data_IF_879642453920
#
_entry.id   IF_879642453920
#
_cell.length_a   1.000
_cell.length_b   1.000
_cell.length_c   1.000
_cell.angle_alpha   90.00
_cell.angle_beta   90.00
_cell.angle_gamma   90.00
#
_symmetry.space_group_name_H-M   'P 1'
#
loop_
_entity.id
_entity.type
_entity.pdbx_description
1 polymer ?
#
# COMPACT_ATOMS: atom_id res chain seq x y z
N UNK A 1 6.78 1.58 33.14
CA UNK A 1 7.44 0.29 32.95
C UNK A 1 7.25 -0.51 31.47
N UNK A 2 6.23 0.01 30.88
CA UNK A 2 5.83 -0.38 29.95
C UNK A 2 6.64 0.45 28.69
N UNK A 3 7.27 1.74 28.83
CA UNK A 3 8.56 2.15 27.75
C UNK A 3 9.56 1.48 27.90
N UNK A 4 10.13 1.30 29.09
CA UNK A 4 11.74 0.43 28.83
C UNK A 4 11.54 -0.99 28.35
N UNK A 5 10.21 -1.78 28.47
CA UNK A 5 9.82 -2.97 27.73
C UNK A 5 10.32 -2.51 26.53
N UNK A 6 9.01 -1.58 26.15
CA UNK A 6 9.41 -1.77 24.33
C UNK A 6 10.79 -1.49 23.64
N UNK A 7 11.75 -0.20 24.60
CA UNK A 7 12.73 0.16 24.26
C UNK A 7 13.85 -1.38 24.12
N UNK A 8 13.43 -1.88 25.46
CA UNK A 8 14.33 -3.43 25.29
C UNK A 8 13.66 -4.09 24.19
N UNK A 9 12.63 -4.60 23.82
CA UNK A 9 12.04 -5.48 22.47
C UNK A 9 12.26 -4.93 21.46
N UNK A 10 12.79 -3.40 21.28
CA UNK A 10 13.08 -3.38 19.98
C UNK A 10 14.70 -2.76 19.62
N UNK A 11 15.72 -3.80 20.17
CA UNK A 11 16.92 -4.00 20.46
C UNK A 11 16.97 -5.89 20.68
N UNK A 12 15.54 -6.74 21.08
CA UNK A 12 15.97 -7.82 21.57
C UNK A 12 14.61 -8.99 20.32
N UNK A 13 13.89 -7.81 20.18
CA UNK A 13 13.23 -8.66 19.40
C UNK A 13 12.15 -9.66 20.16
N UNK A 14 12.12 -9.97 21.21
CA UNK A 14 11.80 -11.30 22.28
C UNK A 14 10.31 -11.62 22.04
N UNK A 15 9.28 -10.28 22.05
CA UNK A 15 8.26 -10.47 21.79
C UNK A 15 7.41 -9.40 20.45
N UNK A 16 6.40 -10.01 19.49
CA UNK A 16 5.79 -9.47 18.94
C UNK A 16 5.50 -7.97 19.40
N UNK A 17 5.35 -6.94 18.80
CA UNK A 17 5.64 -5.31 18.87
C UNK A 17 4.03 -5.37 19.43
N UNK A 18 2.29 -6.42 18.73
CA UNK A 18 1.61 -6.29 18.49
C UNK A 18 1.15 -6.54 19.89
N UNK A 19 1.91 -7.37 21.21
CA UNK A 19 1.70 -7.60 22.49
C UNK A 19 1.34 -6.26 23.63
N UNK A 20 2.28 -5.05 22.77
CA UNK A 20 2.25 -3.95 23.50
C UNK A 20 1.02 -2.71 23.61
N UNK A 21 0.39 -3.20 22.36
CA UNK A 21 -1.28 -2.48 21.86
C UNK A 21 -2.02 -2.72 23.49
N UNK A 22 -2.72 -1.46 24.20
CA UNK A 22 -3.39 -0.98 24.86
C UNK A 22 -4.93 -1.09 24.48
N UNK A 23 -5.70 -2.43 24.51
CA UNK A 23 -6.92 -2.08 24.31
C UNK A 23 -8.46 -0.79 24.42
N UNK A 24 -7.86 -1.28 26.28
CA UNK A 24 -8.45 -0.09 26.90
C UNK A 24 -8.46 1.28 26.59
N UNK A 25 -6.96 2.09 26.11
CA UNK A 25 -6.59 2.77 25.47
C UNK A 25 -7.54 3.32 24.30
N UNK A 26 -7.09 2.76 23.38
CA UNK A 26 -7.43 2.30 22.39
C UNK A 26 -9.09 2.22 21.82
N UNK A 27 -10.21 1.50 22.44
CA UNK A 27 -11.56 1.71 22.89
C UNK A 27 -12.01 3.41 23.40
N UNK A 28 -11.05 3.49 24.44
CA UNK A 28 -11.72 4.93 24.58
C UNK A 28 -11.09 6.17 24.84
N UNK A 29 -9.63 6.21 23.60
CA UNK A 29 -8.95 7.39 23.23
C UNK A 29 -9.82 8.47 22.67
N UNK A 30 -10.36 9.71 22.75
CA UNK A 30 -10.77 10.78 22.30
C UNK A 30 -9.85 11.59 21.62
N UNK A 31 -9.70 10.95 20.22
CA UNK A 31 -8.99 11.62 19.28
C UNK A 31 -8.75 12.82 19.10
N UNK A 32 -9.94 13.52 18.82
CA UNK A 32 -9.89 14.77 18.93
C UNK A 32 -9.47 15.91 19.95
N UNK A 33 -9.83 15.13 21.23
CA UNK A 33 -9.13 16.16 22.32
C UNK A 33 -7.58 15.65 22.51
N UNK A 34 -7.46 14.20 22.29
CA UNK A 34 -5.76 13.97 22.59
C UNK A 34 -4.69 14.54 21.68
N UNK A 35 -5.43 14.49 19.75
CA UNK A 35 -4.32 14.92 18.89
C UNK A 35 -3.95 16.49 19.07
N UNK A 36 -4.84 17.44 19.34
CA UNK A 36 -4.42 18.93 19.12
C UNK A 36 -2.98 19.11 20.40
N UNK A 37 -3.21 17.85 22.00
CA UNK A 37 -2.13 18.49 22.61
C UNK A 37 -1.00 17.62 22.16
N UNK A 38 -0.55 16.55 21.28
CA UNK A 38 0.39 16.03 20.36
C UNK A 38 0.70 17.12 19.44
N UNK A 39 -0.08 17.14 18.53
CA UNK A 39 0.27 18.65 18.05
C UNK A 39 0.91 19.79 17.88
N UNK A 40 0.55 20.71 19.22
CA UNK A 40 0.60 21.13 20.36
C UNK A 40 1.88 21.46 21.11
N UNK A 41 2.43 20.09 21.47
CA UNK A 41 3.42 19.57 22.68
C UNK A 41 2.92 19.94 23.81
N UNK A 42 1.44 19.86 24.23
CA UNK A 42 1.07 20.37 25.40
C UNK A 42 0.45 19.49 25.93
N UNK A 43 1.06 19.35 27.71
CA UNK A 43 0.55 17.96 28.35
C UNK A 43 0.74 16.36 28.04
N UNK A 44 -0.22 15.97 28.34
CA UNK A 44 0.11 14.18 27.98
C UNK A 44 -0.87 14.10 27.31
N UNK A 45 -0.18 13.65 26.22
CA UNK A 45 -1.34 12.40 25.31
C UNK A 45 -0.71 11.23 24.68
N UNK A 46 -1.66 10.56 24.76
CA UNK A 46 -1.00 8.73 24.05
C UNK A 46 -0.75 8.65 22.89
N UNK A 47 -0.62 9.65 22.62
CA UNK A 47 0.07 10.06 21.14
C UNK A 47 1.78 10.29 20.97
N UNK A 48 2.44 10.30 22.49
CA UNK A 48 3.55 10.47 22.75
C UNK A 48 4.40 9.11 22.46
N UNK A 49 2.96 8.21 23.17
CA UNK A 49 3.42 6.60 23.75
C UNK A 49 2.82 5.84 22.24
N UNK A 50 3.20 5.61 21.24
CA UNK A 50 2.73 5.34 19.99
C UNK A 50 2.76 3.27 20.22
N UNK A 51 3.37 2.72 20.81
CA UNK A 51 3.34 1.40 20.93
C UNK A 51 2.15 1.31 21.17
N UNK A 52 1.85 1.84 22.11
CA UNK A 52 0.36 1.31 22.61
C UNK A 52 -1.06 1.03 21.63
N UNK A 53 -0.71 2.16 20.91
CA UNK A 53 -1.91 2.16 20.00
C UNK A 53 -1.89 1.40 19.07
N UNK A 54 -3.06 0.80 18.72
CA UNK A 54 -2.91 -0.35 16.86
C UNK A 54 -3.50 0.23 16.09
N UNK A 55 -2.87 -0.25 14.78
CA UNK A 55 -3.01 0.39 13.49
C UNK A 55 -3.98 1.64 13.04
N UNK A 56 -5.25 0.85 13.65
CA UNK A 56 -6.39 1.41 13.35
C UNK A 56 -6.87 2.82 14.09
N UNK A 57 -6.31 3.00 15.16
CA UNK A 57 -6.57 4.02 16.04
C UNK A 57 -4.81 5.00 15.29
N UNK A 58 -4.25 4.66 14.81
CA UNK A 58 -3.34 5.42 14.10
C UNK A 58 -3.78 5.91 12.64
N UNK A 59 -4.36 5.07 12.57
CA UNK A 59 -5.12 5.82 11.25
C UNK A 59 -5.97 7.07 11.39
N UNK A 60 -6.79 6.81 12.32
CA UNK A 60 -7.84 7.28 12.83
C UNK A 60 -7.50 8.66 13.06
N UNK A 61 -6.65 8.48 13.98
CA UNK A 61 -5.19 10.31 13.95
C UNK A 61 -5.29 10.61 12.72
N UNK A 62 -4.53 9.92 12.00
CA UNK A 62 -3.72 10.10 10.69
C UNK A 62 -5.20 11.11 9.76
N UNK A 63 -6.47 10.29 9.93
CA UNK A 63 -7.59 10.86 9.19
C UNK A 63 -8.23 12.13 9.58
N UNK A 64 -8.22 11.87 11.02
CA UNK A 64 -8.74 13.42 11.61
C UNK A 64 -7.96 14.61 11.32
N UNK A 65 -6.04 14.33 11.42
CA UNK A 65 -5.29 15.49 10.87
C UNK A 65 -5.47 15.94 9.60
N UNK A 66 -5.80 14.42 8.32
CA UNK A 66 -5.60 15.46 6.80
C UNK A 66 -7.54 16.20 7.16
N UNK A 67 -8.45 15.54 7.83
CA UNK A 67 -9.83 16.26 7.71
C UNK A 67 -9.43 17.89 8.06
N UNK A 68 -8.83 18.04 9.14
CA UNK A 68 -8.45 19.64 9.50
C UNK A 68 -7.26 19.82 8.39
N UNK A 69 -6.52 19.72 8.37
CA UNK A 69 -5.89 20.25 6.49
C UNK A 69 -6.84 20.22 5.64
N UNK A 70 -7.64 19.72 5.07
CA UNK A 70 -8.39 19.97 4.17
C UNK A 70 -9.24 20.60 4.36
N UNK A 71 -9.95 21.19 5.61
CA UNK A 71 -11.18 21.60 6.25
C UNK A 71 -10.01 23.38 5.88
N UNK A 72 -9.11 23.59 6.69
CA UNK A 72 -8.44 24.63 6.84
C UNK A 72 -7.76 25.28 5.19
N UNK A 73 -7.49 24.27 4.09
CA UNK A 73 -7.32 24.72 2.86
C UNK A 73 -8.26 25.12 2.52
N UNK A 74 -9.55 24.52 2.72
CA UNK A 74 -11.49 25.07 1.98
C UNK A 74 -11.72 26.36 2.67
N UNK A 75 -11.42 26.61 3.96
CA UNK A 75 -11.64 27.87 4.73
C UNK A 75 -10.79 28.89 4.26
N UNK A 76 -9.27 28.70 3.96
CA UNK A 76 -8.41 29.53 3.12
C UNK A 76 -8.80 30.08 1.46
N UNK A 77 -9.16 29.11 1.13
CA UNK A 77 -9.15 29.47 -0.58
C UNK A 77 -10.43 29.63 -0.76
N UNK A 78 -11.92 29.93 0.68
CA UNK A 78 -12.98 30.62 0.47
C UNK A 78 -12.41 31.76 0.77
N UNK A 79 -11.52 32.59 1.95
CA UNK A 79 -11.09 33.58 1.97
C UNK A 79 -10.67 34.42 1.05
N UNK A 80 -9.72 33.61 0.45
CA UNK A 80 -8.83 34.12 -0.57
C UNK A 80 -9.55 34.53 -2.25
N UNK A 81 -10.76 33.72 -2.30
CA UNK A 81 -11.51 34.27 -3.65
C UNK A 81 -12.33 35.23 -3.10
N UNK A 82 -12.81 35.92 -2.02
CA UNK A 82 -13.16 37.51 -1.75
C UNK A 82 -12.19 38.45 -1.78
N UNK A 83 -10.76 38.08 -1.95
CA UNK A 83 -10.03 39.72 -1.93
C UNK A 83 -9.00 39.14 -3.34
N UNK A 84 -8.92 37.82 -3.96
CA UNK A 84 -7.83 37.69 -5.05
C UNK A 84 -8.30 36.77 -6.41
N UNK A 85 -9.41 36.47 -6.10
CA UNK A 85 -10.33 36.15 -7.50
C UNK A 85 -10.45 34.74 -6.81
N UNK A 86 -10.67 33.67 -8.24
CA UNK A 86 -10.64 32.12 -8.11
C UNK A 86 -9.52 31.42 -8.02
N UNK A 87 -9.68 31.03 -6.47
CA UNK A 87 -8.95 29.68 -6.20
C UNK A 87 -9.75 28.47 -5.83
N UNK A 88 -9.37 27.44 -6.81
CA UNK A 88 -10.01 26.32 -6.44
C UNK A 88 -9.84 25.42 -5.25
N UNK A 89 -11.06 25.46 -4.15
CA UNK A 89 -11.16 24.92 -2.71
C UNK A 89 -10.52 23.05 -2.82
N UNK A 90 -10.52 22.84 -4.07
CA UNK A 90 -10.39 21.12 -4.14
C UNK A 90 -8.84 21.35 -5.15
N UNK A 91 -8.38 20.14 -4.90
CA UNK A 91 -7.30 19.74 -6.06
C UNK A 91 -7.93 18.37 -6.76
N UNK A 92 -8.36 19.54 -8.17
CA UNK A 92 -9.33 18.72 -8.87
C UNK A 92 -7.86 17.84 -10.04
N UNK A 93 -7.62 16.48 -10.80
CA UNK A 93 -7.18 16.43 -11.16
C UNK A 93 -8.23 15.52 -12.53
N UNK A 94 -8.12 16.34 -13.74
CA UNK A 94 -8.53 16.27 -15.05
C UNK A 94 -7.60 15.12 -15.52
N UNK A 95 -8.56 13.75 -15.90
CA UNK A 95 -7.49 12.62 -16.28
C UNK A 95 -8.09 12.43 -17.15
N UNK A 96 -7.44 12.01 -18.80
CA UNK A 96 -7.45 10.72 -19.54
C UNK A 96 -7.38 9.62 -19.36
N UNK A 97 -8.53 8.25 -20.05
CA UNK A 97 -7.99 7.11 -19.82
C UNK A 97 -6.55 6.45 -20.71
N UNK A 98 -6.37 7.45 -21.16
CA UNK A 98 -5.07 6.68 -22.35
C UNK A 98 -4.18 7.33 -21.78
N UNK A 99 -4.31 8.35 -20.84
CA UNK A 99 -2.51 9.07 -20.76
C UNK A 99 -2.99 9.34 -18.90
N UNK A 100 -2.85 8.58 -18.52
CA UNK A 100 -3.41 8.20 -16.43
C UNK A 100 -1.91 9.08 -16.27
N UNK A 101 -1.13 8.41 -16.21
CA UNK A 101 -0.03 9.06 -15.53
C UNK A 101 0.58 10.19 -16.26
N UNK A 102 0.78 10.08 -17.25
CA UNK A 102 1.04 11.49 -17.95
C UNK A 102 0.52 12.87 -17.68
N UNK A 103 -0.78 12.83 -17.45
CA UNK A 103 -1.84 13.97 -17.10
C UNK A 103 -1.53 14.02 -15.30
N UNK A 104 -1.72 13.11 -14.67
CA UNK A 104 -1.26 13.30 -13.27
C UNK A 104 0.00 14.08 -13.23
N UNK A 105 1.26 13.74 -13.99
CA UNK A 105 2.32 13.94 -13.87
C UNK A 105 2.32 15.81 -14.24
N UNK A 106 1.98 15.71 -15.31
CA UNK A 106 1.90 17.59 -15.55
C UNK A 106 0.75 18.64 -14.91
N UNK A 107 -0.06 17.89 -13.99
CA UNK A 107 -0.95 18.40 -13.22
C UNK A 107 -0.41 18.55 -12.09
N UNK A 108 -0.09 17.31 -11.39
CA UNK A 108 0.63 17.72 -9.89
C UNK A 108 2.10 18.04 -9.90
N UNK A 109 2.95 18.18 -10.80
CA UNK A 109 4.77 19.15 -10.78
C UNK A 109 4.85 19.98 -10.53
N UNK A 110 3.44 20.99 -10.53
CA UNK A 110 3.37 22.46 -10.21
C UNK A 110 2.62 22.68 -9.39
N UNK A 111 2.36 21.94 -8.27
CA UNK A 111 1.26 22.21 -7.38
C UNK A 111 2.11 22.52 -6.27
N UNK A 112 1.77 23.33 -5.45
CA UNK A 112 2.29 24.06 -3.59
C UNK A 112 1.92 22.52 -3.12
N UNK A 113 2.53 22.67 -1.79
CA UNK A 113 2.77 21.83 -0.91
C UNK A 113 1.61 22.06 -0.28
N UNK A 114 0.74 23.25 -0.34
CA UNK A 114 -0.61 23.85 0.12
C UNK A 114 -1.66 23.12 -0.99
N UNK A 115 -1.36 22.98 -2.08
CA UNK A 115 -2.79 22.30 -2.79
C UNK A 115 -2.88 21.03 -3.06
N UNK A 116 -1.11 20.09 -2.36
CA UNK A 116 -1.74 19.01 -2.51
C UNK A 116 -2.35 19.00 -1.15
N UNK A 117 -2.72 19.40 0.31
CA UNK A 117 -3.34 19.41 1.40
C UNK A 117 -4.67 19.80 0.79
N UNK A 118 -5.12 20.10 -0.36
CA UNK A 118 -6.72 19.98 -0.45
C UNK A 118 -7.54 18.54 -0.37
N UNK A 119 -8.55 18.77 -0.16
CA UNK A 119 -9.41 17.84 -0.88
C UNK A 119 -9.04 17.13 -2.20
N UNK A 120 -8.76 16.14 -1.97
CA UNK A 120 -8.55 15.77 -4.08
C UNK A 120 -9.95 15.73 -4.30
N UNK A 121 -9.77 15.83 -5.98
CA UNK A 121 -11.28 15.51 -6.60
C UNK A 121 -10.83 14.69 -8.05
N UNK A 122 -11.01 13.91 -8.40
CA UNK A 122 -10.67 13.08 -9.74
C UNK A 122 -11.87 13.50 -10.70
N UNK A 123 -11.00 13.43 -12.02
CA UNK A 123 -12.31 14.18 -13.02
C UNK A 123 -12.21 13.12 -14.32
N UNK A 124 -12.69 12.02 -14.80
CA UNK A 124 -12.41 11.92 -16.27
C UNK A 124 -13.02 12.32 -17.08
N UNK A 125 -11.88 12.66 -18.53
CA UNK A 125 -12.41 13.82 -19.08
C UNK A 125 -13.57 12.87 -20.45
N UNK A 126 -14.58 13.70 -20.18
CA UNK A 126 -15.72 13.39 -21.32
C UNK A 126 -16.97 12.51 -20.26
N UNK A 127 -16.65 12.18 -18.73
CA UNK A 127 -17.50 11.22 -18.03
C UNK A 127 -18.37 12.35 -17.63
N UNK A 128 -19.69 11.97 -17.20
CA UNK A 128 -20.99 12.68 -16.16
C UNK A 128 -20.02 11.76 -14.40
N UNK A 129 -19.27 12.43 -13.69
CA UNK A 129 -19.14 11.76 -12.30
C UNK A 129 -19.20 12.89 -11.45
N UNK A 130 -19.70 13.00 -10.19
CA UNK A 130 -19.17 13.53 -9.40
C UNK A 130 -18.79 12.72 -8.42
N UNK A 131 -17.92 13.08 -7.90
CA UNK A 131 -16.53 12.66 -7.17
C UNK A 131 -17.10 12.46 -5.53
N UNK A 132 -17.35 11.13 -5.29
CA UNK A 132 -18.10 10.94 -3.71
C UNK A 132 -16.81 9.84 -3.22
N UNK A 133 -15.55 9.49 -4.16
CA UNK A 133 -14.83 8.79 -3.60
C UNK A 133 -14.49 7.21 -4.34
N UNK A 134 -15.54 7.22 -4.64
CA UNK A 134 -15.60 5.59 -6.24
C UNK A 134 -14.08 6.16 -7.40
N UNK A 135 -14.16 7.40 -7.37
CA UNK A 135 -13.20 7.89 -9.07
C UNK A 135 -12.32 7.71 -8.66
N UNK A 136 -12.02 8.67 -7.25
CA UNK A 136 -10.83 8.59 -6.43
C UNK A 136 -10.02 7.10 -6.65
N UNK A 137 -10.67 6.23 -5.75
CA UNK A 137 -10.19 4.89 -5.90
C UNK A 137 -10.48 3.90 -7.19
N UNK A 138 -10.91 4.49 -8.49
CA UNK A 138 -10.74 4.00 -9.83
C UNK A 138 -9.34 4.57 -10.22
N UNK A 139 -9.44 5.85 -10.02
CA UNK A 139 -8.03 6.19 -10.49
C UNK A 139 -6.44 5.57 -10.25
N UNK A 140 -6.68 6.02 -8.66
CA UNK A 140 -5.56 5.19 -7.96
C UNK A 140 -5.20 3.55 -8.29
N UNK A 141 -6.29 2.75 -8.41
CA UNK A 141 -5.89 1.49 -9.28
C UNK A 141 -6.13 1.55 -10.80
N UNK A 142 -6.17 2.46 -11.56
CA UNK A 142 -5.51 2.65 -12.79
C UNK A 142 -4.05 2.52 -12.75
N UNK A 143 -3.56 3.94 -11.71
CA UNK A 143 -2.46 4.48 -11.85
C UNK A 143 -1.38 2.75 -11.40
N UNK A 144 -2.10 2.65 -10.22
CA UNK A 144 -1.08 1.08 -9.80
C UNK A 144 -1.00 -0.03 -10.93
N UNK A 145 -2.23 -0.13 -11.67
CA UNK A 145 -1.73 -1.25 -12.71
C UNK A 145 -0.76 -0.58 -13.43
N UNK A 146 -1.09 0.49 -14.23
CA UNK A 146 0.15 1.27 -15.30
C UNK A 146 1.37 0.85 -14.93
N UNK A 147 1.79 1.75 -13.76
CA UNK A 147 3.01 1.68 -12.91
C UNK A 147 4.01 0.49 -12.78
N UNK A 148 3.43 -0.69 -12.53
CA UNK A 148 3.30 -1.74 -12.26
C UNK A 148 3.68 -2.92 -13.52
N UNK A 149 2.91 -2.13 -14.27
CA UNK A 149 2.93 -3.13 -16.00
C UNK A 149 4.80 -3.53 -16.22
N UNK A 150 5.18 -4.81 -16.34
CA UNK A 150 6.51 -4.32 -16.88
C UNK A 150 6.70 -3.92 -18.18
N UNK A 151 5.78 -3.72 -18.98
CA UNK A 151 6.28 -2.76 -19.79
C UNK A 151 6.75 -1.28 -19.58
N UNK A 152 5.76 -0.83 -18.49
CA UNK A 152 6.23 0.54 -18.18
C UNK A 152 7.98 0.72 -17.68
N UNK A 153 8.12 -0.34 -16.79
CA UNK A 153 9.46 -0.97 -16.63
C UNK A 153 10.04 -0.34 -15.45
N UNK A 154 9.31 0.49 -14.24
CA UNK A 154 9.93 1.32 -13.49
C UNK A 154 9.96 0.17 -12.21
N UNK A 155 9.51 -0.83 -12.15
CA UNK A 155 9.34 -1.55 -11.22
C UNK A 155 9.36 -3.03 -11.69
N UNK A 156 10.45 -3.99 -10.89
CA UNK A 156 10.26 -5.39 -11.33
C UNK A 156 9.64 -5.96 -10.31
N UNK A 157 9.02 -7.47 -10.63
CA UNK A 157 8.28 -7.84 -9.99
C UNK A 157 9.56 -9.44 -9.85
N UNK A 158 10.09 -9.65 -8.65
CA UNK A 158 10.69 -10.95 -8.50
C UNK A 158 9.98 -12.16 -8.10
N UNK A 159 9.76 -13.11 -9.19
CA UNK A 159 9.03 -14.27 -9.33
C UNK A 159 8.25 -15.33 -8.24
N UNK A 160 9.26 -15.22 -7.16
CA UNK A 160 8.98 -16.13 -6.28
C UNK A 160 7.98 -15.40 -4.78
N UNK A 161 8.78 -13.98 -4.18
CA UNK A 161 8.33 -13.19 -3.79
C UNK A 161 6.99 -12.41 -4.21
N UNK A 162 6.42 -12.64 -5.49
CA UNK A 162 5.74 -11.62 -5.99
C UNK A 162 5.78 -9.81 -5.56
N UNK A 163 6.91 -9.93 -4.80
CA UNK A 163 7.34 -8.67 -4.55
C UNK A 163 8.19 -7.71 -5.54
N UNK A 164 7.35 -6.66 -5.68
CA UNK A 164 8.09 -5.39 -6.65
C UNK A 164 9.42 -4.48 -6.09
N UNK A 165 9.93 -4.39 -6.65
CA UNK A 165 11.41 -3.54 -5.99
C UNK A 165 11.39 -2.51 -7.50
N UNK A 166 12.18 -1.06 -6.89
CA UNK A 166 12.74 -0.41 -8.18
C UNK A 166 13.32 -1.24 -9.09
N UNK A 167 13.34 -1.08 -10.51
CA UNK A 167 14.16 -1.61 -11.55
C UNK A 167 14.81 0.11 -11.92
N UNK A 168 16.19 -1.06 -11.29
CA UNK A 168 17.55 -0.25 -11.34
C UNK A 168 18.03 -0.03 -12.72
N UNK A 169 18.47 1.37 -13.33
CA UNK A 169 19.03 1.12 -14.86
C UNK A 169 20.09 2.59 -14.52
N UNK A 170 21.64 2.17 -15.07
CA UNK A 170 22.45 3.40 -14.74
C UNK A 170 21.98 3.87 -15.62
N UNK A 171 21.13 3.95 -17.07
CA UNK A 171 20.56 4.67 -18.02
C UNK A 171 19.36 5.29 -17.58
N UNK A 172 18.68 5.77 -16.78
CA UNK A 172 17.24 6.03 -16.80
C UNK A 172 17.90 7.77 -16.82
N UNK A 173 16.94 8.74 -17.46
CA UNK A 173 16.82 10.00 -17.98
C UNK A 173 15.98 10.77 -16.23
N UNK A 174 16.58 11.94 -16.60
CA UNK A 174 15.39 12.85 -16.18
C UNK A 174 13.86 12.79 -16.20
N UNK A 175 13.22 12.41 -17.38
CA UNK A 175 11.84 11.94 -17.45
C UNK A 175 11.48 10.88 -16.23
N UNK A 176 12.04 9.97 -15.98
CA UNK A 176 12.07 8.25 -15.70
C UNK A 176 12.39 8.86 -13.90
N UNK A 177 12.94 9.99 -13.83
CA UNK A 177 13.48 10.21 -12.61
C UNK A 177 12.61 10.83 -11.86
N UNK A 178 11.47 11.83 -12.38
CA UNK A 178 10.64 12.19 -12.57
C UNK A 178 8.87 11.72 -11.92
N UNK A 179 9.20 10.63 -12.90
CA UNK A 179 8.25 9.35 -12.96
C UNK A 179 8.00 8.74 -11.07
N UNK A 180 9.36 8.46 -10.83
CA UNK A 180 9.47 7.90 -9.14
C UNK A 180 9.05 9.06 -8.26
N UNK A 181 9.39 9.82 -8.44
CA UNK A 181 8.38 11.10 -7.80
C UNK A 181 7.53 11.31 -7.76
N UNK A 182 6.47 11.78 -8.89
CA UNK A 182 5.51 11.23 -8.97
C UNK A 182 4.51 9.73 -8.28
N UNK A 183 4.99 8.66 -8.59
CA UNK A 183 4.39 7.68 -7.57
C UNK A 183 4.49 7.89 -6.48
N UNK A 184 5.76 8.23 -5.97
CA UNK A 184 5.76 8.68 -4.36
C UNK A 184 5.05 9.74 -3.53
N UNK A 185 4.58 10.68 -4.59
CA UNK A 185 3.42 11.48 -4.48
C UNK A 185 1.97 11.08 -4.30
N UNK A 186 1.94 10.52 -5.02
CA UNK A 186 0.39 9.50 -4.80
C UNK A 186 -0.09 8.51 -4.70
N UNK A 187 1.37 7.53 -3.92
CA UNK A 187 1.06 7.02 -2.44
C UNK A 187 1.27 7.46 -1.21
N UNK A 188 1.73 8.81 -1.52
CA UNK A 188 1.38 10.13 -0.07
C UNK A 188 0.35 10.33 -0.14
N UNK A 189 -0.48 11.04 -1.50
CA UNK A 189 -1.83 11.62 -1.58
C UNK A 189 -2.92 10.16 -1.24
N UNK A 190 -2.28 8.94 -1.75
CA UNK A 190 -3.72 8.15 -1.25
C UNK A 190 -3.18 8.01 0.45
N UNK A 191 -2.46 7.98 1.06
CA UNK A 191 -2.65 7.53 2.31
C UNK A 191 -3.09 9.21 2.77
N UNK A 192 -3.29 10.15 2.60
CA UNK A 192 -3.70 11.71 2.87
C UNK A 192 -5.53 10.99 3.05
N UNK A 193 -5.74 10.87 1.85
CA UNK A 193 -7.24 10.91 1.82
C UNK A 193 -7.71 9.33 1.90
N UNK A 194 -6.86 8.40 2.65
CA UNK A 194 -7.34 7.48 3.49
C UNK A 194 -7.82 6.01 2.20
N UNK A 195 -7.15 6.08 1.62
CA UNK A 195 -7.21 5.19 0.14
C UNK A 195 -6.25 4.21 0.04
N UNK A 196 -6.45 3.18 0.22
CA UNK A 196 -5.63 1.82 0.12
C UNK A 196 -5.29 1.66 -1.68
N UNK A 197 -4.03 0.70 -1.45
CA UNK A 197 -3.36 0.32 -2.58
C UNK A 197 -3.42 -0.49 -3.49
N UNK A 198 -3.36 -1.30 -3.97
CA UNK A 198 -2.87 -2.78 -4.12
C UNK A 198 -1.35 -3.02 -5.02
N UNK A 199 -0.60 -2.36 -4.00
CA UNK A 199 0.69 -2.62 -3.76
C UNK A 199 1.78 -3.66 -3.41
N UNK A 200 2.58 -3.83 -3.91
CA UNK A 200 3.03 -4.91 -3.75
C UNK A 200 4.86 -5.00 -3.22
N UNK A 201 5.02 -4.13 -2.34
CA UNK A 201 6.56 -3.75 -1.90
C UNK A 201 7.13 -4.97 -0.51
N UNK A 202 8.10 -4.65 -0.36
CA UNK A 202 8.80 -5.73 0.88
C UNK A 202 8.60 -4.30 1.79
N UNK A 203 8.88 -5.01 2.93
CA UNK A 203 8.84 -4.27 4.21
C UNK A 203 9.95 -3.32 4.17
N UNK A 204 11.05 -3.54 3.47
CA UNK A 204 12.53 -3.30 2.96
C UNK A 204 11.80 -1.47 2.63
N UNK A 205 10.63 -1.19 1.79
CA UNK A 205 10.69 -0.47 1.37
C UNK A 205 9.97 0.90 2.36
N UNK A 206 8.96 0.20 3.08
CA UNK A 206 8.31 1.26 4.67
C UNK A 206 9.40 1.74 5.48
N UNK A 207 10.46 0.61 6.04
CA UNK A 207 11.49 0.42 6.40
C UNK A 207 12.17 1.93 6.36
N UNK A 208 12.90 2.01 4.83
CA UNK A 208 13.82 2.97 4.06
C UNK A 208 12.93 4.15 3.76
N UNK A 209 11.63 4.40 3.99
CA UNK A 209 10.38 5.68 4.04
C UNK A 209 10.38 6.12 5.28
N UNK A 210 10.58 5.09 6.31
CA UNK A 210 10.66 5.58 7.72
C UNK A 210 12.48 6.15 7.83
N UNK A 211 12.91 5.91 7.81
CA UNK A 211 14.61 6.23 7.43
C UNK A 211 15.45 4.91 8.21
N UNK A 212 14.47 4.09 8.54
CA UNK A 212 15.19 2.63 9.27
C UNK A 212 16.29 1.57 7.95
N UNK A 213 17.12 1.68 8.85
CA UNK A 213 17.95 0.40 8.46
C UNK A 213 17.81 -0.94 7.62
N UNK A 214 17.95 -1.33 6.50
CA UNK A 214 17.82 -2.41 5.84
C UNK A 214 18.82 -3.52 5.30
N UNK A 215 18.41 -4.52 5.56
CA UNK A 215 19.88 -5.60 5.43
C UNK A 215 19.38 -7.01 4.85
N UNK A 216 20.18 -8.19 5.43
CA UNK A 216 19.82 -9.04 4.71
C UNK A 216 18.52 -9.87 4.94
N UNK A 217 18.24 -9.66 5.93
CA UNK A 217 16.49 -10.18 6.35
C UNK A 217 15.57 -9.29 5.66
N UNK A 218 16.07 -8.15 5.11
CA UNK A 218 15.06 -7.82 3.96
C UNK A 218 15.29 -7.85 2.78
N UNK A 219 16.68 -8.62 2.26
CA UNK A 219 16.58 -9.08 1.18
C UNK A 219 16.24 -10.12 0.53
N UNK A 220 16.09 -11.25 1.78
CA UNK A 220 15.44 -12.20 2.18
C UNK A 220 14.07 -12.21 1.58
N UNK A 221 13.39 -11.27 2.07
CA UNK A 221 11.41 -11.18 1.81
C UNK A 221 11.70 -10.96 0.35
N UNK A 222 12.33 -9.79 -0.07
CA UNK A 222 12.25 -9.47 -1.59
C UNK A 222 12.67 -10.66 -2.49
N UNK A 223 13.80 -11.26 -2.47
CA UNK A 223 14.37 -12.51 -3.26
C UNK A 223 14.68 -13.52 -2.41
N UNK A 224 13.91 -14.54 -1.83
CA UNK A 224 14.56 -15.43 -1.14
C UNK A 224 15.39 -16.40 -1.22
N UNK A 225 15.34 -16.60 -2.70
CA UNK A 225 16.72 -17.46 -3.55
C UNK A 225 17.57 -16.81 -3.25
N UNK A 226 17.83 -15.50 -4.05
CA UNK A 226 19.34 -14.71 -3.26
C UNK A 226 19.16 -14.44 -1.71
N UNK A 227 18.59 -14.00 -0.90
CA UNK A 227 19.20 -14.27 0.49
C UNK A 227 19.32 -15.87 1.03
N UNK A 228 18.91 -16.86 0.62
CA UNK A 228 19.05 -18.18 1.06
C UNK A 228 20.71 -18.79 0.68
N UNK A 229 20.77 -17.92 -0.86
CA UNK A 229 22.06 -18.28 -1.19
C UNK A 229 23.57 -17.45 -0.42
N UNK A 230 23.07 -16.11 0.18
CA UNK A 230 24.14 -15.13 0.97
C UNK A 230 23.68 -16.05 2.37
N UNK A 231 22.72 -16.44 3.02
CA UNK A 231 23.32 -17.12 4.33
C UNK A 231 23.49 -18.35 4.53
N UNK A 232 23.51 -19.34 3.03
CA UNK A 232 24.64 -20.28 3.00
C UNK A 232 26.18 -20.20 2.83
N UNK A 233 26.30 -18.93 2.27
CA UNK A 233 27.94 -18.54 2.06
C UNK A 233 28.20 -18.35 3.88
N UNK A 234 26.88 -17.65 4.62
CA UNK A 234 27.93 -17.00 6.03
C UNK A 234 27.64 -18.31 6.74
N UNK A 235 26.89 -19.50 6.50
CA UNK A 235 27.32 -20.93 7.14
C UNK A 235 28.35 -22.07 6.97
N UNK A 236 28.77 -21.59 5.12
CA UNK A 236 29.40 -22.18 4.95
C UNK A 236 30.97 -22.64 5.43
N UNK A 237 31.15 -24.20 6.00
CA UNK A 237 32.26 -24.32 6.63
C UNK A 237 33.48 -24.78 5.77
N UNK A 238 33.61 -24.91 4.58
CA UNK A 238 34.51 -25.41 3.84
C UNK A 238 35.35 -24.16 3.55
N UNK A 239 36.34 -24.28 2.32
CA UNK A 239 37.09 -23.30 1.75
C UNK A 239 36.33 -22.18 0.74
N UNK A 240 35.58 -21.05 1.56
CA UNK A 240 34.79 -20.40 0.55
C UNK A 240 35.93 -19.89 -0.85
N UNK A 241 37.03 -19.22 -0.28
CA UNK A 241 38.04 -18.86 -1.36
C UNK A 241 38.00 -19.25 -2.89
N UNK A 242 37.98 -20.80 -2.49
CA UNK A 242 38.26 -22.02 -3.26
C UNK A 242 36.75 -21.83 -4.40
N UNK A 243 35.91 -22.40 -3.13
CA UNK A 243 34.33 -22.85 -3.59
C UNK A 243 33.52 -22.10 -4.07
N UNK A 244 33.73 -20.76 -3.86
CA UNK A 244 33.03 -18.91 -3.98
C UNK A 244 33.66 -19.16 -5.98
N UNK A 245 35.24 -18.71 -5.39
CA UNK A 245 36.02 -17.80 -6.06
C UNK A 245 35.41 -16.64 -6.64
N UNK A 246 34.70 -15.81 -6.11
CA UNK A 246 34.18 -14.42 -6.13
C UNK A 246 35.33 -13.64 -6.24
N UNK A 247 35.45 -12.03 -6.46
CA UNK A 247 34.99 -11.34 -6.09
C UNK A 247 33.94 -10.28 -5.27
N UNK A 248 34.92 -9.28 -4.87
CA UNK A 248 33.52 -7.75 -3.73
C UNK A 248 33.14 -7.43 -5.25
N UNK A 249 32.82 -8.12 -6.03
CA UNK A 249 31.20 -7.39 -7.47
C UNK A 249 29.98 -8.40 -7.13
N UNK A 250 29.29 -7.66 -7.69
CA UNK A 250 28.07 -8.04 -8.16
C UNK A 250 27.53 -7.64 -9.55
N UNK A 251 26.66 -8.55 -10.28
CA UNK A 251 26.44 -8.45 -12.20
C UNK A 251 24.67 -7.94 -11.67
N UNK A 252 24.45 -6.65 -12.12
CA UNK A 252 22.97 -6.28 -12.55
C UNK A 252 22.74 -6.25 -13.81
N UNK A 253 21.71 -7.33 -14.13
CA UNK A 253 21.01 -7.24 -15.37
C UNK A 253 19.89 -5.91 -15.75
N UNK A 254 19.88 -5.31 -16.59
CA UNK A 254 19.04 -4.04 -16.89
C UNK A 254 19.28 -3.99 -18.86
N UNK A 255 17.85 -4.21 -19.27
CA UNK A 255 17.95 -3.71 -20.82
C UNK A 255 18.56 -4.99 -21.84
N UNK A 256 18.43 -6.05 -20.90
CA UNK A 256 19.41 -7.47 -22.05
C UNK A 256 21.01 -7.25 -21.66
N UNK A 257 21.45 -6.16 -21.11
CA UNK A 257 23.13 -6.03 -20.64
C UNK A 257 23.04 -6.07 -19.21
N UNK A 258 24.25 -6.79 -19.29
CA UNK A 258 25.23 -6.80 -17.84
C UNK A 258 25.86 -6.13 -17.13
N UNK A 259 25.89 -5.60 -16.02
CA UNK A 259 26.99 -4.50 -15.72
C UNK A 259 27.70 -4.86 -13.91
N UNK A 260 28.88 -4.69 -14.25
CA UNK A 260 29.26 -5.23 -13.36
C UNK A 260 30.00 -4.12 -12.17
N UNK A 261 29.57 -4.12 -10.97
CA UNK A 261 30.00 -3.32 -9.93
C UNK A 261 30.95 -3.80 -8.53
N UNK A 262 31.44 -2.78 -8.17
CA UNK A 262 32.55 -2.88 -7.35
C UNK A 262 31.64 -2.72 -5.82
N UNK A 263 31.85 -3.70 -5.00
CA UNK A 263 30.81 -3.44 -3.71
C UNK A 263 31.53 -2.57 -3.11
N UNK A 264 32.75 -2.57 -2.59
CA UNK A 264 33.53 -1.84 -2.06
C UNK A 264 34.99 -1.51 -3.02
N UNK A 265 35.47 -0.47 -2.45
CA UNK A 265 36.34 0.71 -3.87
C UNK A 265 37.88 -0.69 -3.67
N UNK A 266 37.69 -0.88 -5.40
CA UNK A 266 39.14 -1.49 -6.01
C UNK A 266 37.89 -3.64 -5.47
N UNK A 267 37.07 -3.27 -5.21
CA UNK A 267 36.55 -4.44 -4.97
C UNK A 267 36.39 -6.13 -6.03
N UNK A 268 36.84 -5.40 -7.69
CA UNK A 268 37.62 -6.58 -8.15
C UNK A 268 38.80 -7.10 -7.98
N UNK A 269 40.18 -6.63 -7.06
CA UNK A 269 40.38 -7.38 -6.86
C UNK A 269 40.61 -7.90 -5.45
N UNK A 270 39.35 -7.88 -4.39
CA UNK A 270 39.22 -8.69 -3.49
C UNK A 270 38.69 -9.65 -3.27
N UNK A 271 39.35 -10.92 -3.18
CA UNK A 271 38.77 -11.93 -2.94
C UNK A 271 37.83 -12.78 -2.07
N UNK A 272 36.72 -13.36 -2.25
CA UNK A 272 35.80 -13.66 -0.77
C UNK A 272 36.84 -14.85 0.20
N UNK A 273 36.64 -15.00 1.10
CA UNK A 273 37.38 -15.66 1.87
C UNK A 273 36.49 -15.85 3.18
N UNK A 274 36.87 -16.83 4.32
CA UNK A 274 35.76 -16.69 5.47
C UNK A 274 35.66 -15.95 6.23
N UNK A 275 36.88 -15.15 6.41
CA UNK A 275 36.85 -13.99 6.40
C UNK A 275 36.08 -12.98 6.53
N UNK A 276 36.41 -12.44 5.42
CA UNK A 276 35.71 -11.33 4.93
C UNK A 276 33.68 -11.49 4.61
N UNK A 277 33.99 -12.75 4.32
CA UNK A 277 32.16 -13.30 3.81
C UNK A 277 30.62 -12.73 4.59
N UNK A 278 31.04 -11.99 5.74
CA UNK A 278 30.00 -11.23 6.77
C UNK A 278 29.87 -9.81 6.04
N UNK A 279 31.19 -9.40 5.77
CA UNK A 279 31.53 -7.85 4.87
C UNK A 279 30.46 -7.86 3.57
N UNK A 280 31.42 -9.06 2.75
CA UNK A 280 30.65 -9.31 1.46
C UNK A 280 29.14 -9.18 1.23
N UNK A 281 28.77 -9.97 2.31
CA UNK A 281 27.09 -10.54 2.67
C UNK A 281 26.27 -8.75 2.80
N UNK A 282 27.11 -8.15 3.56
CA UNK A 282 26.59 -7.07 3.93
C UNK A 282 26.28 -6.00 3.04
N UNK A 283 27.46 -5.99 2.17
CA UNK A 283 27.35 -4.99 1.20
C UNK A 283 26.59 -5.26 -0.17
N UNK A 284 26.52 -6.92 0.05
CA UNK A 284 25.62 -7.34 -1.44
C UNK A 284 24.54 -6.72 -1.41
N UNK A 285 24.08 -6.60 0.22
CA UNK A 285 22.29 -6.14 0.66
C UNK A 285 22.42 -4.79 0.42
N UNK A 286 23.39 -4.39 1.18
CA UNK A 286 23.07 -2.82 1.02
C UNK A 286 23.39 -2.25 -0.39
N UNK A 287 23.95 -3.08 -1.31
CA UNK A 287 24.26 -2.36 -2.76
C UNK A 287 22.77 -2.78 -3.52
N UNK A 288 22.11 -3.85 -3.55
CA UNK A 288 20.85 -3.90 -3.99
C UNK A 288 19.48 -3.55 -3.48
N UNK A 289 19.96 -3.48 -1.93
CA UNK A 289 18.26 -2.17 -1.54
C UNK A 289 18.71 -0.63 -1.78
N UNK A 290 19.88 -0.30 -2.01
CA UNK A 290 20.08 1.01 -1.21
C UNK A 290 20.96 1.63 -2.73
N UNK A 291 22.35 1.16 -2.71
CA UNK A 291 22.79 2.37 -3.42
C UNK A 291 22.57 2.13 -5.10
N UNK A 292 22.13 0.76 -5.45
CA UNK A 292 21.66 0.50 -7.14
C UNK A 292 20.30 1.17 -7.05
N UNK A 293 19.38 1.56 -6.81
CA UNK A 293 18.53 2.21 -6.03
C UNK A 293 18.15 3.64 -5.74
N UNK A 294 19.69 4.45 -5.60
CA UNK A 294 19.09 5.41 -4.84
C UNK A 294 18.79 6.50 -5.71
N UNK A 295 18.85 6.78 -6.77
CA UNK A 295 18.38 7.74 -7.37
C UNK A 295 16.97 7.56 -7.66
N UNK A 296 16.50 6.59 -7.68
CA UNK A 296 15.00 6.24 -8.33
C UNK A 296 14.44 6.48 -6.63
N UNK A 297 14.49 6.07 -5.69
CA UNK A 297 14.20 5.22 -4.02
C UNK A 297 14.61 7.24 -3.37
N UNK A 298 15.05 8.07 -3.71
CA UNK A 298 15.34 9.27 -3.02
C UNK A 298 14.20 10.38 -3.61
N UNK A 299 14.23 10.09 -5.35
CA UNK A 299 13.17 10.91 -5.62
C UNK A 299 11.45 10.04 -5.33
N UNK A 300 11.66 8.71 -5.79
CA UNK A 300 10.31 8.54 -4.87
C UNK A 300 9.94 9.19 -3.36
N UNK A 301 10.80 9.31 -2.48
CA UNK A 301 10.55 9.24 -0.95
C UNK A 301 10.23 10.64 -0.99
N UNK A 302 10.93 11.87 -1.71
CA UNK A 302 10.93 13.46 -1.89
C UNK A 302 9.48 13.03 -2.50
N UNK A 303 8.72 12.97 -3.67
CA UNK A 303 7.41 13.06 -3.91
C UNK A 303 6.61 12.77 -2.64
N UNK A 304 6.56 11.26 -1.88
CA UNK A 304 5.82 10.86 -0.87
C UNK A 304 6.02 12.17 0.37
N UNK A 305 6.98 12.60 0.40
CA UNK A 305 7.34 13.61 1.79
C UNK A 305 6.66 14.68 1.81
N UNK A 306 6.18 14.83 0.39
CA UNK A 306 5.43 16.44 -0.34
C UNK A 306 4.57 16.30 0.45
N UNK A 307 3.58 15.21 0.93
CA UNK A 307 2.10 15.26 1.57
C UNK A 307 2.75 14.37 3.04
N UNK A 308 3.70 13.25 3.16
CA UNK A 308 3.66 12.54 4.44
C UNK A 308 4.41 13.27 5.49
N UNK A 309 5.03 13.85 5.16
CA UNK A 309 6.66 14.49 5.69
C UNK A 309 6.29 14.64 7.41
N UNK A 310 5.36 15.50 7.76
CA UNK A 310 5.33 16.06 9.07
C UNK A 310 3.83 15.42 9.60
N UNK A 311 3.24 14.68 8.90
CA UNK A 311 2.02 14.05 9.55
C UNK A 311 2.03 12.74 10.88
N UNK A 312 0.91 12.59 10.81
CA UNK A 312 0.42 11.30 11.89
C UNK A 312 1.36 10.15 11.47
N UNK A 313 1.87 10.28 10.44
CA UNK A 313 1.99 8.98 10.35
C UNK A 313 3.56 8.06 10.24
N UNK A 314 4.43 9.15 11.53
CA UNK A 314 5.51 8.85 11.89
C UNK A 314 5.32 8.18 13.56
N UNK A 315 3.81 7.80 13.75
CA UNK A 315 3.47 7.09 14.87
C UNK A 315 3.02 5.65 14.49
N UNK A 316 3.46 5.21 13.12
CA UNK A 316 3.39 4.23 12.44
C UNK A 316 4.66 3.61 12.95
N UNK A 317 4.89 2.39 13.14
CA UNK A 317 5.80 1.17 12.92
C UNK A 317 5.67 0.76 11.19
N UNK A 318 6.96 0.23 10.25
CA UNK A 318 7.35 -0.03 9.03
C UNK A 318 5.89 -0.94 8.70
N UNK A 319 5.67 -2.22 9.49
CA UNK A 319 5.19 -2.94 9.55
C UNK A 319 3.22 -2.40 9.07
N UNK A 320 2.88 -1.42 10.11
CA UNK A 320 1.81 -0.95 10.44
C UNK A 320 1.64 0.41 8.75
N UNK A 321 2.86 0.53 8.56
CA UNK A 321 2.66 1.53 7.48
C UNK A 321 2.20 0.92 6.04
N UNK A 322 3.08 -0.39 6.25
CA UNK A 322 2.00 -1.33 4.68
C UNK A 322 0.79 -1.94 5.16
N UNK A 323 0.31 -1.60 6.44
CA UNK A 323 -1.07 -1.95 6.18
C UNK A 323 -1.74 -0.80 5.70
N UNK A 324 -1.53 0.09 6.34
CA UNK A 324 -1.97 1.41 6.25
C UNK A 324 -2.00 1.70 4.39
N UNK A 325 -1.21 1.47 3.75
CA UNK A 325 -0.99 1.67 2.48
C UNK A 325 -2.17 0.47 1.62
N UNK A 326 -1.72 -0.52 2.26
CA UNK A 326 -1.77 -1.55 1.15
C UNK A 326 -3.36 -2.34 1.19
N UNK A 327 -3.46 -1.87 3.31
CA UNK A 327 -4.86 -2.92 3.88
C UNK A 327 -4.31 -3.99 4.73
N UNK A 328 -5.30 -4.16 5.86
CA UNK A 328 -5.34 -5.07 6.70
C UNK A 328 -5.05 -6.92 5.68
N UNK A 329 -4.76 -7.88 6.23
CA UNK A 329 -4.80 -8.90 5.84
C UNK A 329 -6.16 -9.52 6.93
N UNK A 330 -6.48 -9.13 7.78
CA UNK A 330 -7.32 -9.86 8.48
C UNK A 330 -8.87 -9.80 8.07
N UNK A 331 -9.64 -10.69 7.88
CA UNK A 331 -10.81 -10.77 7.29
C UNK A 331 -12.08 -11.17 8.18
N UNK A 332 -12.79 -9.99 8.93
CA UNK A 332 -13.97 -10.45 9.71
C UNK A 332 -14.91 -10.47 8.61
N UNK A 333 -15.70 -11.14 8.16
CA UNK A 333 -17.13 -11.49 7.10
C UNK A 333 -17.96 -11.35 8.58
N UNK A 334 -18.23 -11.34 9.08
CA UNK A 334 -19.28 -11.42 10.03
C UNK A 334 -19.38 -9.89 10.64
N UNK A 335 -18.16 -9.12 10.63
CA UNK A 335 -18.18 -7.68 10.48
C UNK A 335 -18.99 -6.82 9.19
N UNK A 336 -18.38 -7.53 8.04
CA UNK A 336 -18.27 -7.58 6.64
C UNK A 336 -20.42 -7.44 6.60
N UNK A 337 -20.97 -9.08 6.85
CA UNK A 337 -22.28 -9.49 6.84
C UNK A 337 -23.31 -8.40 7.67
N UNK A 338 -22.65 -7.92 8.81
CA UNK A 338 -23.28 -6.68 9.59
C UNK A 338 -23.13 -4.88 9.18
N UNK A 339 -22.42 -4.88 8.22
CA UNK A 339 -21.96 -3.58 7.89
C UNK A 339 -22.73 -3.38 6.58
N UNK A 340 -23.24 -4.59 5.85
CA UNK A 340 -23.43 -4.37 4.38
C UNK A 340 -24.99 -4.22 4.07
N UNK A 341 -24.81 -3.15 2.92
CA UNK A 341 -26.13 -2.57 2.57
C UNK A 341 -26.48 -3.45 1.40
N UNK A 342 -28.24 -3.67 1.19
CA UNK A 342 -28.78 -4.09 0.43
C UNK A 342 -29.99 -3.58 -0.57
N UNK A 343 -29.56 -3.53 -1.60
CA UNK A 343 -30.48 -2.77 -2.76
C UNK A 343 -31.19 -3.53 -3.84
N UNK A 344 -32.06 -2.71 -4.15
CA UNK A 344 -33.16 -3.63 -5.21
C UNK A 344 -34.36 -4.40 -4.30
N UNK A 345 -34.60 -4.03 -3.25
CA UNK A 345 -35.42 -4.19 -2.31
C UNK A 345 -35.31 -5.37 -1.51
N UNK A 346 -33.89 -6.16 -1.73
CA UNK A 346 -33.53 -6.51 -0.86
C UNK A 346 -33.48 -6.24 0.93
N UNK A 347 -33.23 -7.18 1.46
CA UNK A 347 -32.76 -6.86 2.72
C UNK A 347 -32.08 -7.91 3.33
N UNK A 348 -31.87 -7.84 4.52
CA UNK A 348 -30.84 -9.03 5.87
C UNK A 348 -32.02 -10.24 5.68
N UNK A 349 -33.18 -9.91 5.74
CA UNK A 349 -34.22 -11.01 5.96
C UNK A 349 -34.45 -11.81 4.77
N UNK A 350 -34.57 -11.01 3.24
CA UNK A 350 -34.27 -12.27 1.67
C UNK A 350 -33.83 -12.85 2.22
N UNK A 351 -34.22 -14.70 1.56
CA UNK A 351 -33.70 -15.74 1.61
C UNK A 351 -32.52 -15.82 0.45
N UNK A 352 -32.59 -15.03 -0.12
CA UNK A 352 -30.89 -14.97 -1.44
C UNK A 352 -30.05 -14.37 -0.34
N UNK A 353 -30.23 -13.59 0.36
CA UNK A 353 -28.76 -12.70 1.28
C UNK A 353 -28.53 -13.77 2.48
N UNK A 354 -29.72 -14.45 3.00
CA UNK A 354 -29.30 -15.63 3.73
C UNK A 354 -28.40 -16.37 3.43
N UNK A 355 -29.00 -17.21 2.21
CA UNK A 355 -28.70 -17.92 1.36
C UNK A 355 -26.70 -17.55 0.68
N UNK A 356 -26.94 -16.41 0.60
CA UNK A 356 -25.20 -15.74 0.08
C UNK A 356 -24.51 -15.82 1.48
N UNK A 357 -24.88 -15.06 2.72
CA UNK A 357 -23.97 -15.64 3.92
C UNK A 357 -23.94 -16.52 4.49
N UNK A 358 -24.69 -17.58 4.31
CA UNK A 358 -24.20 -18.86 5.01
C UNK A 358 -23.48 -19.41 3.94
N UNK A 359 -23.44 -19.24 2.47
CA UNK A 359 -22.37 -19.81 1.36
C UNK A 359 -20.85 -19.30 1.89
N UNK A 360 -21.22 -17.76 1.55
CA UNK A 360 -19.55 -16.99 2.36
C UNK A 360 -19.17 -17.73 3.57
N UNK A 361 -19.77 -17.80 4.54
CA UNK A 361 -19.24 -18.01 5.94
C UNK A 361 -18.20 -19.78 5.87
N UNK A 362 -19.05 -20.62 4.91
CA UNK A 362 -18.15 -21.66 4.65
C UNK A 362 -17.28 -21.49 3.35
N UNK A 363 -16.83 -20.20 3.08
CA UNK A 363 -15.73 -20.35 2.36
C UNK A 363 -14.51 -20.42 3.06
N UNK A 364 -13.45 -20.84 2.58
CA UNK A 364 -11.97 -20.89 2.64
C UNK A 364 -11.62 -19.37 2.81
N UNK A 365 -10.87 -19.46 2.97
CA UNK A 365 -9.81 -17.68 3.35
C UNK A 365 -9.31 -17.65 1.84
N UNK A 366 -8.66 -18.25 0.78
CA UNK A 366 -8.55 -18.11 -0.81
C UNK A 366 -9.88 -17.67 -1.17
N UNK A 367 -11.07 -17.91 -0.83
CA UNK A 367 -12.32 -18.01 -1.40
C UNK A 367 -12.81 -16.72 -1.28
N UNK A 368 -12.98 -16.56 0.10
CA UNK A 368 -12.97 -14.95 0.89
C UNK A 368 -12.29 -14.02 0.14
N UNK A 369 -10.99 -14.26 0.07
CA UNK A 369 -10.11 -12.76 -0.55
C UNK A 369 -10.30 -12.81 -2.12
N UNK A 370 -10.82 -13.99 -2.68
CA UNK A 370 -11.27 -13.35 -4.30
C UNK A 370 -12.76 -12.87 -4.22
N UNK A 371 -13.59 -13.21 -3.18
CA UNK A 371 -14.48 -11.99 -3.12
C UNK A 371 -14.60 -10.76 -3.01
N UNK A 372 -13.64 -10.66 -2.17
CA UNK A 372 -13.15 -8.97 -1.82
C UNK A 372 -12.35 -8.75 -3.37
N UNK A 373 -11.58 -9.42 -4.13
CA UNK A 373 -10.84 -8.96 -5.02
C UNK A 373 -11.99 -8.46 -6.13
N UNK A 374 -12.97 -9.52 -6.57
CA UNK A 374 -14.17 -10.01 -7.37
C UNK A 374 -14.92 -8.27 -7.29
N UNK A 375 -14.87 -7.64 -5.76
CA UNK A 375 -15.95 -6.63 -5.25
C UNK A 375 -15.41 -5.35 -5.10
N UNK A 376 -14.28 -5.47 -4.51
CA UNK A 376 -13.41 -4.51 -3.92
C UNK A 376 -12.42 -3.90 -5.29
N UNK A 377 -11.63 -4.92 -6.02
CA UNK A 377 -10.30 -4.77 -6.80
C UNK A 377 -9.15 -5.12 -5.98
N UNK A 378 -9.35 -5.39 -4.66
CA UNK A 378 -8.15 -5.60 -3.33
C UNK A 378 -8.63 -7.18 -2.86
N UNK A 379 -7.47 -7.72 -2.42
CA UNK A 379 -7.95 -9.20 -1.45
C UNK A 379 -7.43 -8.52 -0.36
N UNK A 380 -6.87 -7.42 0.00
CA UNK A 380 -7.52 -6.58 1.59
C UNK A 380 -7.93 -5.97 1.63
N UNK A 381 -7.97 -5.25 3.12
CA UNK A 381 -9.37 -3.95 3.75
C UNK A 381 -8.49 -2.70 4.28
N UNK A 382 -9.62 -1.84 4.66
CA UNK A 382 -9.14 -1.21 4.84
C UNK A 382 -8.39 -1.69 6.78
N UNK A 383 -7.77 -0.63 7.14
CA UNK A 383 -7.10 -0.92 8.42
C UNK A 383 -7.99 -0.64 9.35
N UNK A 384 -9.36 -0.66 9.34
CA UNK A 384 -10.43 -0.53 10.34
C UNK A 384 -11.31 -1.02 10.24
N UNK A 385 -10.78 -2.64 9.49
CA UNK A 385 -11.45 -3.93 9.11
C UNK A 385 -12.77 -4.02 8.17
N UNK A 386 -13.24 -4.85 8.12
CA UNK A 386 -14.16 -5.02 7.16
C UNK A 386 -15.41 -4.70 7.48
N UNK A 387 -15.78 -4.29 8.83
CA UNK A 387 -17.11 -3.91 8.61
C UNK A 387 -16.97 -2.06 8.79
N UNK A 388 -15.96 -1.51 8.06
CA UNK A 388 -15.80 -0.32 7.32
C UNK A 388 -16.41 0.03 6.02
N UNK A 389 -16.13 -1.21 5.67
CA UNK A 389 -16.05 -1.26 4.31
C UNK A 389 -17.98 -0.93 3.54
N UNK A 390 -17.86 -0.10 2.72
CA UNK A 390 -19.17 0.05 2.18
C UNK A 390 -19.62 -0.83 1.16
N UNK A 391 -19.72 -1.82 1.68
CA UNK A 391 -20.69 -3.17 0.79
C UNK A 391 -21.53 -3.18 0.19
N UNK A 392 -21.84 -3.57 -0.72
CA UNK A 392 -23.38 -3.18 -1.16
C UNK A 392 -23.45 -4.37 -2.05
N UNK A 393 -24.86 -5.19 -1.82
CA UNK A 393 -25.12 -6.29 -2.58
C UNK A 393 -26.89 -5.57 -3.71
N UNK A 394 -26.62 -5.76 -4.86
CA UNK A 394 -27.84 -5.30 -5.77
C UNK A 394 -28.10 -6.05 -6.28
N UNK A 395 -29.58 -6.05 -6.37
CA UNK A 395 -30.03 -7.03 -7.03
C UNK A 395 -30.23 -6.57 -8.88
N UNK A 396 -29.72 -7.79 -9.60
CA UNK A 396 -30.21 -7.53 -10.95
C UNK A 396 -30.50 -8.57 -11.82
N UNK A 397 -31.47 -8.65 -11.29
CA UNK A 397 -33.18 -9.18 -11.63
C UNK A 397 -33.45 -10.46 -11.46
N UNK A 398 -34.02 -11.26 -11.85
CA UNK A 398 -34.83 -12.34 -11.60
C UNK A 398 -33.49 -13.86 -11.72
N UNK A 399 -33.77 -14.94 -11.51
CA UNK A 399 -33.21 -15.89 -11.60
C UNK A 399 -32.87 -15.83 -13.42
N UNK A 400 -31.33 -16.31 -13.15
CA UNK A 400 -30.45 -16.26 -14.76
C UNK A 400 -29.23 -17.17 -14.72
N UNK A 401 -28.96 -17.69 -15.91
CA UNK A 401 -27.85 -18.17 -15.87
C UNK A 401 -26.55 -17.60 -15.89
N UNK A 402 -26.90 -16.12 -15.74
CA UNK A 402 -25.54 -14.85 -16.02
C UNK A 402 -24.60 -15.31 -14.63
N UNK A 403 -23.53 -14.90 -14.38
CA UNK A 403 -22.52 -15.09 -13.26
C UNK A 403 -22.68 -13.51 -12.86
N UNK A 404 -22.56 -13.35 -11.43
CA UNK A 404 -23.01 -11.95 -10.41
C UNK A 404 -21.59 -11.47 -11.53
N UNK A 405 -21.73 -9.95 -11.27
CA UNK A 405 -21.28 -9.13 -11.94
C UNK A 405 -20.50 -8.16 -10.66
N UNK A 406 -19.42 -7.21 -10.71
CA UNK A 406 -19.27 -6.31 -9.69
C UNK A 406 -19.29 -4.68 -10.60
N UNK A 407 -18.89 -4.09 -8.92
CA UNK A 407 -18.35 -2.06 -9.81
C UNK A 407 -17.15 -2.17 -8.71
N UNK A 408 -16.69 -2.55 -8.83
CA UNK A 408 -15.01 -2.46 -7.37
C UNK A 408 -14.96 -1.31 -7.27
N UNK A 409 -14.84 -0.14 -8.00
CA UNK A 409 -15.28 1.17 -7.91
C UNK A 409 -15.70 1.71 -6.20
N UNK A 410 -17.09 1.32 -6.53
CA UNK A 410 -17.95 1.15 -5.61
C UNK A 410 -18.26 0.24 -4.43
N UNK A 411 -17.99 -1.07 -4.10
CA UNK A 411 -17.77 -2.29 -3.65
C UNK A 411 -18.98 -3.09 -3.81
N UNK A 412 -19.94 -2.46 -4.98
CA UNK A 412 -21.30 -2.97 -4.90
C UNK A 412 -21.04 -4.93 -5.75
N UNK A 413 -21.77 -5.88 -5.56
CA UNK A 413 -21.72 -7.18 -5.83
C UNK A 413 -23.14 -6.93 -6.60
N UNK A 414 -23.61 -7.10 -7.94
CA UNK A 414 -24.80 -6.65 -8.61
C UNK A 414 -24.50 -8.80 -8.91
N UNK A 415 -25.89 -9.27 -7.77
CA UNK A 415 -26.61 -10.67 -8.25
C UNK A 415 -28.00 -10.54 -8.49
N UNK A 416 -27.78 -11.96 -9.07
CA UNK A 416 -29.21 -12.30 -9.65
C UNK A 416 -29.98 -13.14 -8.86
N UNK A 417 -31.48 -13.17 -8.41
CA UNK A 417 -32.38 -14.24 -7.63
C UNK A 417 -32.38 -15.36 -8.15
N UNK A 418 -30.92 -16.13 -7.89
CA UNK A 418 -30.81 -17.01 -8.44
C UNK A 418 -32.24 -18.40 -7.52
N UNK A 419 -33.00 -19.33 -8.55
CA UNK A 419 -33.63 -20.24 -8.28
C UNK A 419 -33.32 -21.15 -6.84
N UNK A 420 -32.52 -21.17 -6.35
CA UNK A 420 -31.72 -22.19 -5.70
C UNK A 420 -30.46 -21.56 -4.90
N UNK A 421 -30.37 -22.17 -3.16
CA UNK A 421 -28.41 -21.76 -2.99
C UNK A 421 -27.82 -22.67 -3.31
N UNK A 422 -27.78 -23.41 -4.47
CA UNK A 422 -26.83 -24.48 -4.78
C UNK A 422 -26.22 -23.55 -6.09
N UNK A 423 -27.59 -23.29 -6.41
CA UNK A 423 -27.14 -22.62 -7.92
C UNK A 423 -26.80 -20.74 -7.74
N UNK A 424 -26.84 -20.26 -6.81
CA UNK A 424 -26.02 -19.34 -6.44
C UNK A 424 -24.51 -19.65 -6.08
N UNK A 425 -24.28 -21.20 -5.04
CA UNK A 425 -22.95 -21.29 -4.66
C UNK A 425 -22.29 -21.25 -5.82
N UNK A 426 -22.42 -22.40 -6.63
CA UNK A 426 -21.90 -22.36 -7.81
C UNK A 426 -21.55 -20.99 -8.80
N UNK A 427 -22.87 -20.03 -9.41
CA UNK A 427 -22.53 -18.89 -10.27
C UNK A 427 -21.40 -17.88 -9.51
N UNK A 428 -21.65 -18.00 -8.01
CA UNK A 428 -20.56 -17.00 -7.14
C UNK A 428 -19.25 -17.60 -7.51
N UNK A 429 -19.23 -18.98 -6.77
CA UNK A 429 -17.64 -19.35 -7.23
C UNK A 429 -17.01 -19.58 -7.86
N UNK A 430 -17.97 -19.45 -9.20
CA UNK A 430 -17.57 -19.47 -10.71
C UNK A 430 -17.02 -17.88 -10.96
N UNK A 431 -17.76 -16.82 -10.97
CA UNK A 431 -17.33 -15.34 -10.50
C UNK A 431 -16.14 -15.39 -10.20
N UNK A 432 -16.03 -15.16 -8.44
CA UNK A 432 -15.06 -15.04 -8.16
C UNK A 432 -13.31 -16.06 -8.38
N UNK A 433 -13.61 -16.86 -9.15
CA UNK A 433 -12.91 -17.87 -9.45
C UNK A 433 -12.65 -17.20 -10.53
N UNK A 434 -13.05 -16.50 -11.83
CA UNK A 434 -12.70 -16.19 -13.23
C UNK A 434 -12.15 -14.88 -12.84
N UNK A 435 -11.88 -14.32 -11.58
CA UNK A 435 -11.63 -12.45 -11.85
C UNK A 435 -10.40 -12.18 -11.95
N UNK A 436 -9.24 -13.20 -11.46
CA UNK A 436 -8.26 -12.90 -12.19
C UNK A 436 -7.97 -12.70 -13.58
N UNK A 437 -8.60 -13.76 -14.29
CA UNK A 437 -8.60 -13.50 -16.13
C UNK A 437 -8.65 -12.43 -17.20
N UNK A 438 -8.79 -10.67 -16.28
CA UNK A 438 -9.09 -9.78 -16.64
C UNK A 438 -7.42 -8.74 -16.24
N UNK A 439 -6.47 -9.43 -15.68
CA UNK A 439 -5.53 -8.55 -15.29
C UNK A 439 -4.22 -9.21 -15.26
N UNK A 440 -4.29 -10.18 -16.10
CA UNK A 440 -2.89 -11.03 -16.48
C UNK A 440 -3.06 -11.33 -18.07
N UNK A 441 -3.50 -10.61 -18.60
CA UNK A 441 -2.44 -11.26 -20.39
C UNK A 441 -2.09 -10.21 -20.66
#
# INVERSE_FOLDING_TARGET
>A
MHVYIDEANERYHLIPYTEFYNDAVNEQLDIKEDFPHFKDRKGFTFCDYPFILNPAIKADILKVESMFQMRHELQDAFFRALFQGVNSPYLVLEIHRDSIIRDALHQLECKSPKDLKKQLRVQFVGEDGVDEGGVQKEFFQLVVREMFDPKYGMFVTNEESRLCWFNSSPMDDELTIDEFKLIGLLLGLAVYNGIILDVHFPLALYRKLMGQSVGLEDLKQLDPTLGKGLEQLLEFEGDVETTYDRPFQVDLNAFDQSFIFDLVEGGASIKLTKHNRRKFVDCYADFILNKSVECQFMSFKEGFDLVCHDSAIRLFRPEEVEQLICGSPELDFEALEQATHYDGGWTKDSKIIKEFWEIVHEFTEEQKKRLLFFTTGSDRVPINGLGKLQFVIAKNGGDSDRLPTSHTCYSVLLLYEYSSKEKLRERLLTAIGNAEGFGMI
#
